data_IF_346218891669
#
_entry.id   IF_346218891669
#
_cell.length_a   1.000
_cell.length_b   1.000
_cell.length_c   1.000
_cell.angle_alpha   90.00
_cell.angle_beta   90.00
_cell.angle_gamma   90.00
#
_symmetry.space_group_name_H-M   'P 1'
#
loop_
_entity.id
_entity.type
_entity.pdbx_description
1 polymer ?
#
# COMPACT_ATOMS: atom_id res chain seq x y z
N UNK A 1 29.49 6.77 39.07
CA UNK A 1 29.97 7.23 38.09
C UNK A 1 30.04 5.89 36.98
N UNK A 2 30.89 4.92 37.03
CA UNK A 2 30.68 3.78 36.08
C UNK A 2 29.22 3.58 35.51
N UNK A 3 28.01 3.27 36.39
CA UNK A 3 27.24 2.65 36.44
C UNK A 3 26.28 3.25 35.41
N UNK A 4 26.34 4.55 35.78
CA UNK A 4 25.57 5.88 35.16
C UNK A 4 26.03 6.27 33.74
N UNK A 5 27.02 6.30 33.44
CA UNK A 5 28.06 6.06 32.15
C UNK A 5 27.30 5.16 30.81
N UNK A 6 27.28 3.87 31.94
CA UNK A 6 26.53 2.38 31.06
C UNK A 6 25.25 2.53 30.51
N UNK A 7 24.46 3.31 31.70
CA UNK A 7 22.84 3.33 31.54
C UNK A 7 23.31 4.76 29.82
N UNK A 8 23.76 5.26 29.87
CA UNK A 8 23.55 6.50 29.30
C UNK A 8 24.13 5.94 28.06
N UNK A 9 24.58 4.94 27.65
CA UNK A 9 25.37 4.38 26.58
C UNK A 9 23.81 3.52 26.11
N UNK A 10 23.82 2.82 26.72
CA UNK A 10 22.41 1.79 26.48
C UNK A 10 21.03 2.58 25.93
N UNK A 11 20.78 3.75 26.97
CA UNK A 11 20.05 4.69 26.25
C UNK A 11 20.09 5.16 24.98
N UNK A 12 21.06 5.76 24.80
CA UNK A 12 21.44 6.01 23.86
C UNK A 12 21.59 5.23 22.55
N UNK A 13 21.99 3.92 22.61
CA UNK A 13 21.84 2.55 21.60
C UNK A 13 20.61 2.29 21.41
N UNK A 14 19.84 2.30 22.29
CA UNK A 14 18.42 2.17 22.05
C UNK A 14 17.74 2.83 21.31
N UNK A 15 17.99 4.32 21.43
CA UNK A 15 17.07 5.71 20.64
C UNK A 15 17.62 5.18 19.19
N UNK A 16 18.67 4.83 19.02
CA UNK A 16 19.52 4.56 17.57
C UNK A 16 19.12 3.68 16.65
N UNK A 17 18.42 2.60 17.27
CA UNK A 17 18.32 1.62 16.65
C UNK A 17 16.79 1.49 16.57
N UNK A 18 16.30 2.59 17.30
CA UNK A 18 14.77 2.61 16.88
C UNK A 18 14.08 3.98 15.95
N UNK A 19 15.74 4.26 14.86
CA UNK A 19 15.37 5.23 13.88
C UNK A 19 15.37 4.29 12.56
N UNK A 20 14.36 4.56 12.06
CA UNK A 20 13.60 4.23 10.62
C UNK A 20 14.18 4.79 9.61
N UNK A 21 14.11 4.14 8.69
CA UNK A 21 14.87 4.76 7.19
C UNK A 21 14.26 5.43 6.53
N UNK A 22 14.84 6.88 6.61
CA UNK A 22 14.14 7.88 5.17
C UNK A 22 13.85 7.37 4.00
N UNK A 23 12.66 7.55 3.40
CA UNK A 23 11.96 7.50 1.99
C UNK A 23 11.53 8.60 1.55
N UNK A 24 11.39 8.62 0.33
CA UNK A 24 10.55 9.81 -0.27
C UNK A 24 9.54 8.92 -0.82
N UNK A 25 8.37 9.34 -0.93
CA UNK A 25 7.03 8.38 -1.26
C UNK A 25 6.94 8.93 -2.82
N UNK A 26 6.75 7.79 -3.56
CA UNK A 26 6.29 7.86 -5.01
C UNK A 26 4.83 9.09 -5.26
N UNK A 27 4.98 9.75 -6.18
CA UNK A 27 3.71 10.79 -6.77
C UNK A 27 3.96 12.09 -5.64
N UNK A 28 3.60 11.73 -4.37
CA UNK A 28 3.32 13.02 -3.66
C UNK A 28 4.45 13.42 -3.21
N UNK A 29 6.22 13.08 -3.41
CA UNK A 29 7.30 13.31 -2.74
C UNK A 29 7.71 13.47 -1.11
N UNK A 30 6.58 13.42 -0.37
CA UNK A 30 6.70 12.99 0.84
C UNK A 30 7.74 12.03 1.73
N UNK A 31 8.63 12.83 2.33
CA UNK A 31 9.92 12.69 2.96
C UNK A 31 9.00 11.57 4.63
N UNK A 32 9.30 10.26 4.54
CA UNK A 32 8.83 9.76 5.53
C UNK A 32 10.28 8.85 6.12
N UNK A 33 9.49 8.04 7.35
CA UNK A 33 10.38 7.47 8.22
C UNK A 33 9.90 5.71 8.32
N UNK A 34 10.16 5.15 7.79
CA UNK A 34 9.61 3.58 7.48
C UNK A 34 11.00 2.35 8.23
N UNK A 35 10.20 1.59 8.39
CA UNK A 35 11.16 0.50 9.20
C UNK A 35 12.03 0.02 7.97
N UNK A 36 13.45 0.00 8.69
CA UNK A 36 14.76 -0.46 8.08
C UNK A 36 14.72 -1.56 7.48
N UNK A 37 14.05 -2.61 7.76
CA UNK A 37 14.25 -4.00 7.35
C UNK A 37 12.58 -4.53 6.71
N UNK A 38 12.26 -3.69 5.42
CA UNK A 38 11.68 -3.97 4.24
C UNK A 38 11.69 -5.42 4.17
N UNK A 39 12.17 -6.40 4.34
CA UNK A 39 12.39 -8.06 3.80
C UNK A 39 11.11 -8.71 4.91
N UNK A 40 11.63 -8.25 6.30
CA UNK A 40 11.34 -8.65 7.10
C UNK A 40 9.66 -8.39 7.14
N UNK A 41 8.77 -7.22 6.66
CA UNK A 41 7.30 -6.82 6.30
C UNK A 41 6.83 -7.47 4.85
N UNK A 42 7.70 -7.87 4.55
CA UNK A 42 7.00 -8.33 3.16
C UNK A 42 7.07 -9.79 3.41
N UNK A 43 8.45 -10.73 4.31
CA UNK A 43 7.67 -12.07 4.42
C UNK A 43 6.52 -12.20 5.12
N UNK A 44 6.68 -11.52 6.66
CA UNK A 44 5.48 -11.78 7.29
C UNK A 44 3.97 -11.53 6.40
N UNK A 45 3.81 -10.17 5.51
CA UNK A 45 3.09 -10.29 4.72
C UNK A 45 2.33 -11.11 3.72
N UNK A 46 3.59 -12.04 3.29
CA UNK A 46 3.21 -12.98 2.25
C UNK A 46 3.04 -14.43 3.30
N UNK A 47 3.61 -14.72 4.31
CA UNK A 47 3.50 -15.35 5.08
C UNK A 47 1.66 -15.39 5.56
N UNK A 48 0.99 -14.53 5.95
CA UNK A 48 0.05 -13.78 6.58
C UNK A 48 -1.21 -13.71 5.30
N UNK A 49 -1.23 -13.56 4.10
CA UNK A 49 -1.87 -13.45 2.86
C UNK A 49 -1.58 -15.07 2.46
N UNK A 50 -1.03 -15.84 2.56
CA UNK A 50 -1.14 -17.50 2.12
C UNK A 50 -2.04 -18.27 3.52
N UNK A 51 -1.73 -17.75 4.57
CA UNK A 51 -2.96 -18.25 6.01
C UNK A 51 -4.37 -17.64 5.54
N UNK A 52 -4.12 -16.59 5.30
CA UNK A 52 -5.70 -16.34 5.08
C UNK A 52 -6.16 -16.60 3.86
N UNK A 53 -5.87 -16.82 2.46
CA UNK A 53 -5.96 -17.67 1.08
C UNK A 53 -6.42 -18.78 1.68
N UNK A 54 -5.69 -19.74 2.59
CA UNK A 54 -5.82 -21.02 2.50
C UNK A 54 -7.38 -21.52 3.92
N UNK A 55 -7.34 -20.46 4.04
CA UNK A 55 -8.88 -20.41 5.07
C UNK A 55 -9.81 -19.51 4.85
N UNK A 56 -9.92 -18.59 4.00
CA UNK A 56 -10.95 -17.85 3.24
C UNK A 56 -11.28 -18.71 2.18
N UNK A 57 -12.79 -18.60 2.22
CA UNK A 57 -13.44 -19.31 0.65
C UNK A 57 -13.48 -18.28 -0.24
N UNK A 58 -12.90 -18.74 -1.42
CA UNK A 58 -12.37 -18.15 -2.37
C UNK A 58 -13.79 -18.11 -3.27
N UNK A 59 -14.20 -17.18 -4.22
CA UNK A 59 -15.57 -16.83 -5.21
C UNK A 59 -15.13 -18.02 -5.99
N UNK A 60 -16.67 -18.72 -6.37
CA UNK A 60 -17.22 -19.29 -7.15
C UNK A 60 -17.59 -18.71 -8.60
N UNK A 61 -17.72 -17.27 -8.20
CA UNK A 61 -18.52 -16.53 -9.59
C UNK A 61 -16.83 -16.61 -10.40
N UNK A 62 -16.82 -16.77 -11.56
CA UNK A 62 -16.13 -16.83 -12.91
C UNK A 62 -15.72 -15.68 -13.13
N UNK A 63 -16.64 -14.78 -13.31
CA UNK A 63 -17.07 -13.16 -14.42
C UNK A 63 -16.66 -12.17 -13.11
N UNK A 64 -16.97 -12.46 -11.69
CA UNK A 64 -16.30 -11.80 -11.21
C UNK A 64 -14.79 -11.48 -10.35
N UNK A 65 -14.34 -12.64 -10.87
CA UNK A 65 -12.90 -13.26 -10.17
C UNK A 65 -12.30 -12.81 -11.37
N UNK A 66 -12.77 -12.86 -12.92
CA UNK A 66 -11.71 -12.43 -13.57
C UNK A 66 -11.79 -11.26 -14.35
N UNK A 67 -12.58 -9.99 -13.60
CA UNK A 67 -12.94 -8.47 -13.30
C UNK A 67 -11.69 -8.19 -12.29
N UNK A 68 -11.92 -8.71 -11.11
CA UNK A 68 -10.82 -8.17 -10.05
C UNK A 68 -9.62 -8.53 -10.62
N UNK A 69 -9.24 -9.68 -11.36
CA UNK A 69 -7.90 -9.94 -11.52
C UNK A 69 -7.42 -9.53 -12.61
N UNK A 70 -8.54 -8.94 -13.91
CA UNK A 70 -8.41 -8.03 -15.01
C UNK A 70 -8.08 -6.45 -14.62
N UNK A 71 -8.95 -5.75 -13.47
CA UNK A 71 -8.33 -4.80 -12.84
C UNK A 71 -7.24 -4.29 -12.11
N UNK A 72 -7.13 -5.22 -11.03
CA UNK A 72 -5.71 -5.74 -10.53
C UNK A 72 -4.60 -5.47 -11.32
N UNK A 73 -4.16 -6.33 -12.10
CA UNK A 73 -3.42 -6.50 -12.96
C UNK A 73 -3.05 -5.34 -14.06
N UNK A 74 -4.04 -4.68 -14.67
CA UNK A 74 -3.79 -3.36 -15.13
C UNK A 74 -3.24 -2.34 -13.72
N UNK A 75 -4.01 -1.88 -13.03
CA UNK A 75 -3.03 -1.67 -12.16
C UNK A 75 -2.08 -1.99 -11.44
N UNK A 76 -1.71 -2.75 -11.61
CA UNK A 76 -0.12 -3.12 -11.35
C UNK A 76 0.79 -3.17 -12.32
N UNK A 77 0.12 -3.28 -13.55
CA UNK A 77 1.42 -2.50 -14.90
C UNK A 77 1.67 -1.00 -14.53
N UNK A 78 0.25 -0.63 -14.62
CA UNK A 78 0.71 1.23 -14.39
C UNK A 78 1.47 1.29 -13.05
N UNK A 79 1.58 0.78 -11.84
CA UNK A 79 2.04 1.24 -10.99
C UNK A 79 3.86 0.39 -11.21
N UNK A 80 4.27 -0.19 -12.04
CA UNK A 80 5.31 -0.57 -12.45
C UNK A 80 5.76 0.03 -13.13
N UNK A 81 5.72 0.47 -14.22
CA UNK A 81 5.36 1.12 -15.48
C UNK A 81 5.84 2.89 -14.44
N UNK A 82 4.77 3.50 -13.49
CA UNK A 82 5.34 4.96 -12.86
C UNK A 82 7.11 4.60 -12.19
N UNK A 83 6.84 3.42 -11.12
CA UNK A 83 7.89 3.38 -10.46
C UNK A 83 9.00 3.39 -11.26
N UNK A 84 9.23 2.33 -12.47
CA UNK A 84 10.59 2.34 -13.25
C UNK A 84 10.55 3.88 -14.17
N UNK A 85 9.47 4.38 -14.65
CA UNK A 85 9.91 6.11 -14.96
C UNK A 85 10.20 7.03 -14.51
N UNK A 86 10.28 7.00 -12.83
CA UNK A 86 10.37 8.29 -11.88
C UNK A 86 11.67 7.66 -10.84
N UNK A 87 12.56 6.43 -11.21
CA UNK A 87 13.69 6.52 -10.52
C UNK A 87 13.34 5.41 -9.24
N UNK A 88 12.53 4.73 -8.94
CA UNK A 88 12.47 3.72 -7.99
C UNK A 88 11.73 2.46 -8.57
N UNK A 89 12.91 1.91 -9.51
CA UNK A 89 12.89 0.83 -10.49
C UNK A 89 13.57 -0.09 -9.61
N UNK A 90 14.22 -0.09 -8.39
CA UNK A 90 14.55 -1.45 -7.49
C UNK A 90 13.89 -1.53 -6.73
N UNK A 91 12.77 -0.54 -6.47
CA UNK A 91 11.33 -0.90 -5.62
C UNK A 91 10.70 -2.12 -6.40
N UNK A 92 10.25 -2.20 -7.43
CA UNK A 92 9.36 -3.47 -8.34
C UNK A 92 10.07 -4.72 -7.95
N UNK A 93 10.80 -4.97 -7.53
CA UNK A 93 11.16 -6.20 -7.35
C UNK A 93 10.58 -6.76 -5.35
N UNK A 94 9.79 -5.24 -4.93
CA UNK A 94 9.24 -5.73 -3.66
C UNK A 94 7.61 -6.35 -3.81
N UNK A 95 7.43 -6.48 -5.00
CA UNK A 95 5.63 -6.81 -5.58
C UNK A 95 6.19 -8.50 -6.44
N UNK A 96 4.90 -9.16 -5.78
CA UNK A 96 4.67 -9.84 -6.19
C UNK A 96 3.40 -10.17 -6.29
N UNK A 97 2.09 -9.88 -7.30
CA UNK A 97 0.95 -9.17 -7.33
C UNK A 97 0.10 -10.47 -7.07
N UNK A 98 -0.48 -10.33 -6.33
CA UNK A 98 -2.22 -11.33 -6.15
C UNK A 98 -3.08 -10.75 -6.03
N UNK A 99 -4.24 -11.28 -6.48
CA UNK A 99 -5.40 -11.15 -6.84
C UNK A 99 -6.57 -11.79 -6.92
N UNK A 100 -7.13 -11.73 -5.06
CA UNK A 100 -8.49 -12.80 -4.99
C UNK A 100 -9.45 -12.17 -4.64
N UNK A 101 -10.78 -12.91 -5.30
CA UNK A 101 -12.35 -12.18 -4.87
C UNK A 101 -12.61 -13.85 -3.43
N UNK A 102 -12.79 -12.96 -2.19
CA UNK A 102 -13.43 -13.95 -1.08
C UNK A 102 -15.20 -14.19 -1.66
N UNK A 103 -15.66 -15.25 -1.18
CA UNK A 103 -17.22 -15.07 -0.85
C UNK A 103 -17.25 -14.77 0.48
N UNK A 104 -17.92 -13.45 0.52
CA UNK A 104 -18.06 -12.82 2.05
C UNK A 104 -18.72 -11.72 1.75
N UNK A 105 -20.23 -11.36 2.12
CA UNK A 105 -21.14 -10.26 1.92
C UNK A 105 -20.45 -8.94 2.56
N UNK A 106 -19.46 -8.84 3.17
CA UNK A 106 -18.15 -7.76 3.95
C UNK A 106 -18.00 -6.94 2.88
N UNK A 107 -18.23 -5.48 3.11
CA UNK A 107 -18.39 -4.52 2.17
C UNK A 107 -16.64 -3.95 2.27
N UNK A 108 -15.52 -4.77 1.80
CA UNK A 108 -14.52 -4.99 2.40
C UNK A 108 -13.11 -4.94 1.04
N UNK A 109 -11.82 -4.42 1.14
CA UNK A 109 -10.05 -5.32 0.14
C UNK A 109 -9.46 -4.60 0.94
N UNK A 110 -8.38 -5.39 0.93
CA UNK A 110 -7.39 -4.61 1.43
C UNK A 110 -5.99 -5.20 0.42
N UNK A 111 -4.81 -4.39 0.58
CA UNK A 111 -3.80 -4.60 -0.04
C UNK A 111 -2.69 -4.71 1.03
N UNK A 112 -2.10 -6.13 1.21
CA UNK A 112 -1.05 -6.13 2.03
C UNK A 112 0.49 -5.85 0.99
N UNK A 113 1.32 -5.50 1.75
CA UNK A 113 3.04 -5.45 1.19
C UNK A 113 3.15 -6.22 0.38
N UNK A 114 3.91 -5.75 -0.86
CA UNK A 114 4.36 -6.97 -2.06
C UNK A 114 3.42 -6.81 -2.66
N UNK A 115 1.81 -6.44 -2.58
CA UNK A 115 0.86 -6.38 -3.74
C UNK A 115 -0.33 -7.80 -3.92
N UNK A 116 0.26 -7.95 -2.37
CA UNK A 116 -1.14 -8.85 -2.03
C UNK A 116 -2.71 -8.36 -1.82
N UNK A 117 -3.74 -8.64 -2.45
CA UNK A 117 -4.94 -8.04 -2.68
C UNK A 117 -5.85 -8.97 -2.61
N UNK A 118 -6.64 -8.81 -1.80
CA UNK A 118 -8.23 -9.29 -1.53
C UNK A 118 -9.35 -8.31 -1.57
N UNK A 119 -10.43 -9.00 -2.27
CA UNK A 119 -11.32 -8.34 -2.83
C UNK A 119 -12.71 -8.90 -1.65
N UNK A 120 -13.53 -8.38 -1.62
CA UNK A 120 -14.70 -9.28 -0.31
C UNK A 120 -16.45 -9.20 -1.92
N UNK A 121 -16.52 -10.59 -2.10
CA UNK A 121 -17.76 -10.09 -3.20
C UNK A 121 -19.20 -8.90 -2.86
N UNK A 122 -18.94 -8.47 -0.97
CA UNK A 122 -20.13 -7.66 -0.83
C UNK A 122 -19.72 -6.24 -1.30
N UNK A 123 -18.39 -5.95 -1.79
CA UNK A 123 -17.66 -4.36 -2.10
C UNK A 123 -18.47 -4.57 -3.60
N UNK A 124 -18.46 -5.92 -4.63
CA UNK A 124 -18.80 -5.27 -5.62
C UNK A 124 -19.67 -4.47 -6.50
N UNK A 125 -21.40 -4.95 -5.34
CA UNK A 125 -22.28 -3.97 -5.61
C UNK A 125 -22.26 -2.69 -5.38
N UNK A 126 -21.26 -1.97 -4.62
CA UNK A 126 -20.81 -1.01 -3.95
C UNK A 126 -20.02 0.10 -4.92
N UNK A 127 -18.88 -1.37 -5.52
CA UNK A 127 -18.46 -0.61 -6.83
C UNK A 127 -18.94 -0.36 -7.92
N UNK A 128 -20.00 -1.23 -8.27
CA UNK A 128 -21.02 -1.20 -9.46
C UNK A 128 -19.72 -1.80 -11.15
N UNK A 129 -18.85 -0.71 -11.08
CA UNK A 129 -18.19 -0.56 -12.03
C UNK A 129 -16.94 -1.25 -12.18
N UNK A 130 -16.33 -1.49 -13.10
CA UNK A 130 -14.63 -1.06 -13.29
C UNK A 130 -14.28 -0.38 -12.43
N UNK A 131 -14.60 0.70 -13.12
CA UNK A 131 -13.95 2.44 -13.17
C UNK A 131 -13.76 2.18 -12.04
N UNK A 132 -15.06 2.22 -10.51
CA UNK A 132 -15.00 2.50 -9.39
C UNK A 132 -13.87 1.17 -8.33
N UNK A 133 -14.18 -0.07 -8.92
CA UNK A 133 -13.04 -0.95 -8.22
C UNK A 133 -11.80 -0.57 -8.63
N UNK A 134 -11.50 -0.05 -9.77
CA UNK A 134 -10.26 0.64 -9.58
C UNK A 134 -9.75 1.69 -8.54
N UNK A 135 -10.75 2.33 -8.21
CA UNK A 135 -10.82 3.32 -7.50
C UNK A 135 -10.10 2.77 -6.55
N UNK A 136 -11.24 2.10 -5.46
CA UNK A 136 -11.26 1.33 -4.63
C UNK A 136 -9.24 0.43 -4.51
N UNK A 137 -9.09 -0.63 -5.45
CA UNK A 137 -7.92 -0.95 -5.62
C UNK A 137 -6.96 -0.27 -5.80
N UNK A 138 -7.05 0.60 -6.81
CA UNK A 138 -5.63 1.85 -6.52
C UNK A 138 -5.26 2.94 -5.14
N UNK A 139 -6.58 2.81 -4.41
CA UNK A 139 -6.04 3.45 -3.03
C UNK A 139 -5.73 2.09 -2.20
N UNK A 140 -6.00 1.03 -2.04
CA UNK A 140 -5.14 0.04 -1.24
C UNK A 140 -3.98 -0.49 -1.76
N UNK A 141 -3.32 -0.39 -3.03
CA UNK A 141 -2.26 -0.24 -3.61
C UNK A 141 -1.65 0.92 -3.22
N UNK A 142 -2.17 1.65 -3.24
CA UNK A 142 -1.08 3.22 -2.95
C UNK A 142 -1.01 2.98 -1.18
N UNK A 143 -1.71 2.28 -0.67
CA UNK A 143 -1.29 2.15 0.96
C UNK A 143 0.21 1.45 0.71
N UNK A 144 0.50 0.14 0.14
CA UNK A 144 1.51 -0.64 -0.38
C UNK A 144 2.84 0.00 -0.91
N UNK A 145 2.53 0.73 -1.64
CA UNK A 145 3.30 1.54 -2.70
C UNK A 145 3.55 2.87 -1.71
N UNK A 146 2.98 3.49 -1.31
CA UNK A 146 3.52 4.65 0.16
C UNK A 146 3.73 4.16 0.95
N UNK A 147 4.13 2.57 1.39
CA UNK A 147 4.50 2.02 2.82
C UNK A 147 3.75 2.38 4.06
N UNK A 148 2.68 2.90 4.00
CA UNK A 148 2.05 2.82 5.26
C UNK A 148 1.73 2.48 6.48
N UNK A 149 1.90 0.75 6.09
CA UNK A 149 2.39 0.15 7.36
C UNK A 149 3.52 -0.48 8.29
N UNK A 150 4.42 -0.15 6.64
CA UNK A 150 5.87 0.17 7.50
C UNK A 150 6.43 1.42 8.34
N UNK A 151 5.68 2.56 7.76
CA UNK A 151 5.53 3.64 8.39
C UNK A 151 5.00 3.62 9.78
N UNK A 152 3.56 3.58 10.12
CA UNK A 152 2.63 2.86 11.06
C UNK A 152 3.79 1.90 12.23
N UNK A 153 4.03 0.96 11.46
CA UNK A 153 4.71 -0.24 12.28
C UNK A 153 6.28 0.64 12.75
N UNK A 154 6.91 1.59 12.28
CA UNK A 154 7.95 2.48 12.87
C UNK A 154 7.60 3.43 14.14
N UNK A 155 6.35 3.94 13.72
CA UNK A 155 5.45 5.15 14.41
C UNK A 155 5.62 4.08 15.50
N UNK A 156 5.13 2.86 15.90
CA UNK A 156 4.72 1.78 17.23
C UNK A 156 6.12 1.31 17.81
N UNK A 157 7.41 1.28 17.15
CA UNK A 157 8.28 0.58 17.63
C UNK A 157 9.33 2.01 18.32
N UNK A 158 9.14 3.17 17.87
CA UNK A 158 9.22 4.25 18.24
C UNK A 158 8.53 4.60 19.84
N UNK A 159 6.87 4.72 19.58
CA UNK A 159 6.34 4.76 20.82
C UNK A 159 6.61 4.15 22.16
N UNK A 160 6.94 2.59 21.88
CA UNK A 160 7.03 1.46 22.41
C UNK A 160 8.94 1.85 23.09
N UNK A 161 9.59 2.05 22.35
CA UNK A 161 11.19 2.44 23.08
C UNK A 161 10.80 3.77 23.73
N UNK A 162 10.19 4.66 23.32
CA UNK A 162 10.25 5.85 24.25
C UNK A 162 9.69 5.58 26.01
N UNK A 163 8.32 4.77 25.62
CA UNK A 163 7.66 4.32 26.82
C UNK A 163 8.73 3.61 27.85
N UNK A 164 9.41 2.35 26.95
CA UNK A 164 10.03 1.49 27.98
C UNK A 164 11.27 2.55 28.24
N UNK A 165 11.78 3.52 27.73
CA UNK A 165 12.92 4.34 28.38
C UNK A 165 12.54 4.62 29.54
N UNK A 166 11.26 5.45 29.61
CA UNK A 166 10.87 6.48 30.34
C UNK A 166 10.50 5.35 31.34
N UNK A 167 9.70 4.31 30.90
CA UNK A 167 9.33 3.35 32.54
C UNK A 167 11.18 2.93 32.94
N UNK A 168 11.96 2.97 32.35
CA UNK A 168 13.60 2.28 33.25
C UNK A 168 14.12 4.02 33.80
N UNK A 169 13.39 4.75 33.23
CA UNK A 169 13.89 6.17 33.97
C UNK A 169 13.02 6.24 35.33
N UNK A 170 11.95 5.82 35.05
CA UNK A 170 10.87 6.24 36.98
C UNK A 170 11.17 4.89 37.68
N UNK A 171 11.61 3.57 37.04
CA UNK A 171 11.82 3.00 38.05
C UNK A 171 12.97 2.86 38.62
N UNK A 172 13.96 3.51 38.08
CA UNK A 172 15.61 3.46 38.45
C UNK A 172 15.27 4.51 39.50
N UNK A 173 14.40 5.88 39.52
CA UNK A 173 13.65 6.65 40.46
C UNK A 173 13.08 6.05 41.66
N UNK A 174 12.54 5.05 42.07
CA UNK A 174 12.04 4.36 42.85
C UNK A 174 10.57 4.29 42.35
N UNK A 175 9.52 4.89 41.56
CA UNK A 175 8.40 4.93 40.75
C UNK A 175 8.18 3.08 40.20
N UNK A 176 7.40 2.70 40.73
CA UNK A 176 6.96 1.33 40.47
C UNK A 176 6.14 1.10 38.99
N UNK A 177 6.60 1.05 38.01
CA UNK A 177 6.09 0.33 36.80
C UNK A 177 5.84 -0.77 35.77
N UNK A 178 4.72 -1.08 35.99
CA UNK A 178 4.27 -2.64 35.08
C UNK A 178 4.81 -2.92 33.67
N UNK A 179 6.05 -3.19 33.42
CA UNK A 179 6.67 -3.26 32.19
C UNK A 179 6.42 -4.01 31.28
N UNK A 180 5.58 -5.69 32.13
CA UNK A 180 5.44 -6.88 31.09
C UNK A 180 3.93 -6.69 30.41
N UNK A 181 3.77 -5.96 29.79
CA UNK A 181 2.46 -5.75 28.75
C UNK A 181 3.43 -5.14 27.33
N UNK A 182 4.37 -5.07 27.31
CA UNK A 182 5.25 -4.27 26.50
C UNK A 182 5.84 -5.51 24.80
N UNK A 183 6.57 -6.59 25.52
CA UNK A 183 6.89 -7.66 24.92
C UNK A 183 6.21 -8.10 23.65
N UNK A 184 4.89 -8.53 24.02
CA UNK A 184 3.52 -9.30 23.32
C UNK A 184 2.66 -8.19 22.30
N UNK A 185 3.22 -6.98 22.40
CA UNK A 185 2.79 -6.28 21.38
C UNK A 185 3.29 -5.92 19.60
N UNK A 186 4.52 -6.62 20.06
CA UNK A 186 6.29 -7.03 18.71
C UNK A 186 5.47 -8.18 18.06
N UNK A 187 5.08 -9.16 18.98
CA UNK A 187 4.69 -10.12 18.34
C UNK A 187 2.98 -10.45 17.50
N UNK A 188 2.43 -9.47 17.58
CA UNK A 188 0.94 -9.83 17.28
C UNK A 188 0.81 -8.67 16.04
N UNK A 189 1.92 -7.64 15.33
CA UNK A 189 1.58 -7.16 14.22
C UNK A 189 1.38 -7.59 12.60
N UNK A 190 1.96 -9.00 12.60
CA UNK A 190 2.12 -9.62 11.78
C UNK A 190 0.31 -9.80 11.46
N UNK A 191 -0.79 -10.30 12.09
CA UNK A 191 -1.72 -10.53 12.19
C UNK A 191 -2.80 -9.74 11.93
N UNK A 192 -2.51 -7.78 12.34
CA UNK A 192 -2.90 -7.11 11.66
C UNK A 192 -3.02 -6.35 10.66
N UNK A 193 -2.35 -6.61 9.85
CA UNK A 193 -2.06 -5.93 8.11
C UNK A 193 -3.41 -5.44 7.60
N UNK A 194 -4.30 -6.48 7.86
CA UNK A 194 -5.01 -6.58 6.66
C UNK A 194 -6.29 -5.70 7.51
N UNK A 195 -6.22 -5.09 8.93
CA UNK A 195 -7.38 -4.32 10.05
C UNK A 195 -6.57 -3.26 10.02
N UNK A 196 -5.54 -3.10 9.49
CA UNK A 196 -4.82 -1.56 9.84
C UNK A 196 -5.62 -0.13 9.71
N UNK A 197 -5.79 0.48 10.78
CA UNK A 197 -6.18 2.06 10.40
C UNK A 197 -5.22 2.57 10.51
N UNK A 198 -5.57 3.67 9.12
CA UNK A 198 -3.90 4.43 8.78
C UNK A 198 -4.50 5.96 9.23
N UNK A 199 -3.49 6.60 9.04
CA UNK A 199 -3.65 8.13 9.76
C UNK A 199 -4.60 9.12 8.92
N UNK A 200 -5.63 10.32 8.69
CA UNK A 200 -6.07 10.86 7.85
C UNK A 200 -5.12 10.92 6.86
N UNK A 201 -3.93 11.13 7.35
CA UNK A 201 -3.10 12.24 6.38
C UNK A 201 -2.11 10.46 5.01
N UNK A 202 -2.16 9.79 5.86
CA UNK A 202 -2.67 8.51 4.29
C UNK A 202 -3.09 8.36 4.04
N UNK A 203 -4.44 8.48 4.70
CA UNK A 203 -5.56 8.13 3.52
C UNK A 203 -6.13 9.50 2.25
N UNK A 204 -5.96 10.45 2.46
CA UNK A 204 -5.07 11.19 1.83
C UNK A 204 -4.34 11.35 0.63
N UNK A 205 -2.90 10.72 1.21
CA UNK A 205 -2.48 10.11 0.62
C UNK A 205 -2.34 8.92 -0.44
N UNK A 206 -3.01 8.19 0.22
CA UNK A 206 -3.45 6.83 -0.88
C UNK A 206 -4.84 7.24 -1.91
N UNK A 207 -5.46 8.21 -1.66
CA UNK A 207 -6.52 8.80 -2.47
C UNK A 207 -5.81 9.62 -3.55
N UNK A 208 -4.83 10.72 -3.54
CA UNK A 208 -4.28 11.20 -4.10
C UNK A 208 -3.13 10.02 -5.42
N UNK A 209 -2.40 9.00 -4.81
CA UNK A 209 -1.36 8.21 -5.64
C UNK A 209 -2.60 6.71 -6.97
N UNK A 210 -3.54 6.35 -5.88
CA UNK A 210 -4.56 5.45 -6.06
C UNK A 210 -5.58 6.40 -7.11
N UNK A 211 -5.54 7.14 -7.20
CA UNK A 211 -6.50 8.45 -8.42
C UNK A 211 -5.40 8.39 -9.39
N UNK A 212 -4.38 8.68 -9.08
CA UNK A 212 -3.20 8.73 -10.91
C UNK A 212 -3.04 7.46 -11.15
N UNK A 213 -3.17 6.26 -10.49
CA UNK A 213 -2.66 4.72 -10.71
C UNK A 213 -3.68 4.29 -11.45
N UNK A 214 -4.95 4.50 -10.79
CA UNK A 214 -6.18 4.26 -11.74
C UNK A 214 -6.28 4.58 -12.89
N UNK A 215 -6.04 6.05 -13.57
CA UNK A 215 -6.22 7.03 -14.28
C UNK A 215 -5.00 6.34 -15.58
N UNK A 216 -3.83 6.06 -14.49
CA UNK A 216 -2.66 5.71 -15.56
C UNK A 216 -3.07 3.91 -16.37
N UNK A 217 -4.01 3.37 -15.12
CA UNK A 217 -4.28 1.83 -15.90
C UNK A 217 -5.39 2.20 -16.94
N UNK A 218 -6.04 3.46 -16.99
CA UNK A 218 -6.95 3.55 -18.42
C UNK A 218 -8.15 3.49 -17.55
N UNK A 219 -8.35 3.48 -16.28
CA UNK A 219 -9.88 4.24 -15.84
C UNK A 219 -10.22 5.53 -15.32
N UNK A 220 -11.57 6.34 -15.42
CA UNK A 220 -11.59 7.07 -15.56
C UNK A 220 -11.57 7.41 -14.18
N UNK A 221 -10.94 8.56 -13.73
CA UNK A 221 -10.80 8.88 -12.25
C UNK A 221 -12.07 9.96 -11.75
N UNK A 222 -12.93 10.50 -12.56
CA UNK A 222 -14.74 10.96 -11.96
C UNK A 222 -14.91 10.00 -11.42
N UNK A 223 -15.23 9.11 -11.60
CA UNK A 223 -15.93 7.51 -11.09
C UNK A 223 -15.33 7.45 -9.44
N UNK A 224 -14.67 8.19 -8.99
CA UNK A 224 -14.09 8.39 -7.30
C UNK A 224 -15.30 8.77 -6.94
N UNK A 225 -15.49 10.00 -7.35
CA UNK A 225 -16.33 10.93 -6.68
C UNK A 225 -17.95 10.10 -6.28
N UNK A 226 -18.38 9.50 -7.65
CA UNK A 226 -19.69 9.29 -7.59
C UNK A 226 -19.37 7.67 -6.46
N UNK A 227 -18.09 6.73 -6.27
CA UNK A 227 -18.35 5.44 -5.89
C UNK A 227 -18.00 6.30 -4.15
N UNK A 228 -17.27 7.29 -3.55
CA UNK A 228 -17.47 7.53 -2.06
C UNK A 228 -18.64 7.83 -1.89
N UNK A 229 -19.72 8.99 -2.88
CA UNK A 229 -21.02 9.23 -2.38
C UNK A 229 -21.83 8.24 -1.96
N UNK A 230 -21.61 6.76 -2.94
CA UNK A 230 -22.47 5.50 -2.50
C UNK A 230 -21.71 4.90 -1.09
N UNK A 231 -20.62 4.71 -0.99
CA UNK A 231 -20.18 3.91 -0.13
C UNK A 231 -20.13 5.05 1.34
N UNK A 232 -20.82 6.56 1.43
CA UNK A 232 -20.75 7.06 2.50
C UNK A 232 -22.47 7.07 2.54
N UNK A 233 -23.34 6.41 1.71
CA UNK A 233 -24.70 6.17 1.92
C UNK A 233 -24.89 4.51 2.04
N UNK A 234 -24.13 3.98 2.06
CA UNK A 234 -24.86 2.78 2.00
C UNK A 234 -24.05 2.35 3.75
N UNK A 235 -23.49 3.49 4.57
CA UNK A 235 -23.43 3.05 5.41
C UNK A 235 -24.34 3.41 6.55
N UNK A 236 -25.75 3.90 6.01
CA UNK A 236 -27.13 4.34 6.72
C UNK A 236 -27.64 2.97 7.60
N UNK A 237 -27.31 1.67 8.00
CA UNK A 237 -28.06 0.87 8.86
C UNK A 237 -26.46 0.02 9.42
N UNK A 238 -25.43 0.30 9.10
CA UNK A 238 -23.95 -0.13 9.43
C UNK A 238 -22.96 0.22 8.74
N UNK A 239 -21.90 1.01 9.45
CA UNK A 239 -20.78 1.03 9.18
C UNK A 239 -19.83 0.12 8.00
N UNK A 240 -20.06 0.36 6.91
CA UNK A 240 -19.25 -0.94 6.11
C UNK A 240 -18.04 -1.09 6.50
N UNK A 241 -17.32 -2.60 6.68
CA UNK A 241 -16.42 -3.18 7.45
C UNK A 241 -14.82 -2.24 6.57
N UNK A 242 -14.71 -1.94 5.48
CA UNK A 242 -13.93 -0.62 4.22
C UNK A 242 -14.08 0.81 5.62
N UNK A 243 -15.20 1.66 5.96
CA UNK A 243 -15.25 2.74 6.10
C UNK A 243 -14.42 2.42 7.55
N UNK A 244 -14.23 1.72 8.35
CA UNK A 244 -13.85 1.24 9.50
C UNK A 244 -12.55 1.29 9.85
N UNK A 245 -11.85 1.08 8.62
CA UNK A 245 -10.17 1.47 8.28
C UNK A 245 -9.93 2.20 7.63
N UNK A 246 -10.89 3.24 6.25
CA UNK A 246 -10.81 3.70 5.63
C UNK A 246 -11.59 4.68 5.49
N UNK A 247 -11.88 5.72 6.94
CA UNK A 247 -13.56 6.57 7.19
C UNK A 247 -13.51 7.20 6.09
N UNK A 248 -14.64 7.82 5.28
CA UNK A 248 -15.27 8.65 4.34
C UNK A 248 -15.71 9.78 5.22
N UNK A 249 -15.37 10.98 4.76
CA UNK A 249 -16.23 12.61 5.35
C UNK A 249 -16.43 13.53 4.21
N UNK A 250 -16.70 14.40 4.18
CA UNK A 250 -17.30 15.64 3.23
C UNK A 250 -15.83 15.97 2.83
N UNK A 251 -14.52 16.15 3.42
CA UNK A 251 -13.33 16.41 3.63
C UNK A 251 -12.44 15.99 2.40
N UNK A 252 -12.74 14.32 2.51
CA UNK A 252 -12.17 13.09 1.73
C UNK A 252 -12.62 13.18 0.32
N UNK A 253 -14.36 13.45 -0.11
CA UNK A 253 -14.78 13.81 -1.24
C UNK A 253 -14.19 14.91 -1.46
N UNK A 254 -13.91 16.54 -1.28
CA UNK A 254 -13.53 17.76 -1.46
C UNK A 254 -12.16 17.62 -1.73
N UNK A 255 -11.22 16.77 -1.05
CA UNK A 255 -10.08 16.39 -1.69
C UNK A 255 -9.53 16.08 -2.86
N UNK A 256 -10.15 15.03 -2.96
CA UNK A 256 -10.68 13.94 -4.78
C UNK A 256 -11.27 15.07 -5.61
N UNK A 257 -11.67 15.58 -5.24
CA UNK A 257 -12.46 17.08 -6.57
C UNK A 257 -10.71 17.91 -6.85
N UNK A 258 -9.99 18.39 -5.46
CA UNK A 258 -8.77 19.03 -5.59
C UNK A 258 -8.03 18.19 -6.55
N UNK A 259 -7.38 16.69 -6.47
CA UNK A 259 -6.74 16.56 -7.14
C UNK A 259 -7.17 15.30 -8.38
N UNK A 260 -8.16 15.82 -9.04
CA UNK A 260 -9.00 15.01 -9.64
C UNK A 260 -8.64 15.86 -11.35
N UNK A 261 -8.14 17.21 -10.98
CA UNK A 261 -7.39 17.54 -12.44
C UNK A 261 -6.38 17.40 -12.93
N UNK A 262 -5.77 16.93 -11.81
CA UNK A 262 -3.98 16.39 -11.75
C UNK A 262 -3.75 14.69 -11.73
N UNK A 263 -4.67 14.20 -11.68
CA UNK A 263 -5.22 12.46 -12.43
C UNK A 263 -5.47 12.27 -13.69
N UNK A 264 -6.55 13.36 -14.66
CA UNK A 264 -7.12 13.40 -15.71
C UNK A 264 -5.64 13.65 -16.63
N UNK A 265 -5.22 13.97 -16.28
CA UNK A 265 -3.97 14.58 -17.18
C UNK A 265 -3.16 13.07 -17.66
N UNK A 266 -3.06 12.04 -16.83
CA UNK A 266 -2.78 10.77 -17.05
C UNK A 266 -3.37 9.87 -17.38
N UNK A 267 -4.92 10.20 -17.32
CA UNK A 267 -6.06 9.18 -18.12
C UNK A 267 -6.06 9.68 -19.61
N UNK A 268 -5.97 11.17 -19.74
CA UNK A 268 -6.02 12.02 -21.20
C UNK A 268 -5.07 11.67 -22.03
N UNK A 269 -3.99 10.60 -21.45
CA UNK A 269 -2.38 10.48 -22.12
C UNK A 269 -2.55 9.10 -22.66
N UNK A 270 -3.89 8.26 -22.92
CA UNK A 270 -4.26 6.95 -22.93
C UNK A 270 -3.24 6.41 -22.46
N UNK A 271 -3.76 5.42 -21.54
CA UNK A 271 -3.28 4.52 -20.18
C UNK A 271 -2.39 3.86 -21.13
N UNK A 272 -1.34 2.86 -20.32
CA UNK A 272 0.07 2.26 -20.55
C UNK A 272 -0.05 1.79 -21.92
N UNK A 273 0.57 2.25 -23.09
CA UNK A 273 0.07 1.30 -24.23
C UNK A 273 0.72 0.62 -23.93
N UNK A 274 0.61 -0.71 -24.08
CA UNK A 274 1.38 -1.87 -24.82
C UNK A 274 1.89 -1.94 -25.63
N UNK A 275 2.34 -1.30 -26.80
CA UNK A 275 3.11 -1.26 -27.80
C UNK A 275 4.50 -2.11 -27.45
N UNK A 276 4.16 -3.59 -27.64
CA UNK A 276 5.02 -4.14 -27.97
C UNK A 276 6.10 -3.50 -29.35
N UNK A 277 6.81 -2.55 -29.38
CA UNK A 277 7.53 -1.98 -30.32
C UNK A 277 8.28 -3.19 -30.90
N UNK A 278 7.37 -4.46 -31.55
CA UNK A 278 8.44 -5.23 -32.67
C UNK A 278 9.77 -4.37 -32.79
N UNK A 279 10.57 -4.19 -32.54
CA UNK A 279 12.03 -3.82 -33.50
C UNK A 279 12.46 -4.71 -34.80
N UNK A 280 11.71 -4.11 -35.84
CA UNK A 280 11.72 -5.04 -37.38
C UNK A 280 13.50 -5.16 -37.27
N UNK A 281 14.00 -6.23 -37.63
CA UNK A 281 15.13 -6.55 -37.81
C UNK A 281 16.03 -5.94 -39.16
N UNK A 282 16.83 -5.08 -39.01
CA UNK A 282 17.40 -4.45 -39.87
C UNK A 282 18.78 -5.86 -40.56
N UNK A 283 18.31 -6.64 -41.91
CA UNK A 283 19.55 -7.75 -42.35
C UNK A 283 20.61 -6.54 -42.85
N UNK A 284 21.84 -7.47 -42.37
CA UNK A 284 23.06 -6.75 -42.39
C UNK A 284 23.35 -6.70 -43.76
N UNK A 285 23.70 -5.58 -44.78
CA UNK A 285 23.77 -5.41 -46.06
C UNK A 285 25.17 -5.96 -46.19
N UNK A 286 25.10 -7.08 -47.14
CA UNK A 286 26.77 -7.50 -47.94
C UNK A 286 27.99 -7.00 -48.42
N UNK A 287 28.66 -7.26 -47.85
CA UNK A 287 29.73 -6.29 -47.86
C UNK A 287 30.46 -6.97 -49.19
N UNK A 288 30.47 -6.48 -50.18
CA UNK A 288 31.65 -6.85 -51.86
C UNK A 288 32.92 -7.09 -51.37
N UNK A 289 33.51 -8.00 -51.72
CA UNK A 289 34.91 -8.60 -51.71
C UNK A 289 35.55 -7.87 -53.19
N UNK A 290 36.23 -7.23 -52.66
CA UNK A 290 37.32 -6.75 -53.77
C UNK A 290 38.46 -7.69 -53.93
N UNK A 291 38.52 -8.37 -54.96
CA UNK A 291 39.45 -9.20 -55.71
C UNK A 291 40.68 -8.12 -55.65
N UNK A 292 41.93 -7.94 -55.40
CA UNK A 292 43.22 -7.20 -56.14
C UNK A 292 44.07 -8.62 -56.70
N UNK A 293 44.66 -8.53 -57.88
CA UNK A 293 45.57 -8.80 -58.80
C UNK A 293 46.71 -8.85 -57.96
#
# INVERSE_FOLDING_TARGET
MKTRKYLLLMVAALILAACGTSRIVPVTGRKQSVYSNNAEILTSSFSEYKNFVNTAKLSTNANNTAMVKRVGQKLAAAVETYLRNNGYEAEVQNYNWEFNLVQDKQVNAFCMPGGKIVVYEGLLPVTQTEAALAIVLGHEIAHAVAYHSSEQYQKQIKQQTIGQVAGAVLTSAGMGTNTASTLSALYGLGSQMATLKYSRDNETEADHIGLIFAAMAGYDPNEAITFWQRMAASSNNSTPAFLSTHPTDAQRIAHIKKILPEALKYYNKGGVSTSTSGKKATTPKTTKTIRIK
#
